data_IF_588994864977
#
_entry.id   IF_588994864977
#
_cell.length_a   1.000
_cell.length_b   1.000
_cell.length_c   1.000
_cell.angle_alpha   90.00
_cell.angle_beta   90.00
_cell.angle_gamma   90.00
#
_symmetry.space_group_name_H-M   'P 1'
#
loop_
_entity.id
_entity.type
_entity.pdbx_description
1 polymer ?
#
# COMPACT_ATOMS: atom_id res chain seq x y z
N UNK A 1 12.06 -21.09 -15.19
CA UNK A 1 10.54 -21.70 -15.71
C UNK A 1 9.50 -21.57 -15.10
N UNK A 2 8.85 -20.64 -15.90
CA UNK A 2 7.44 -19.64 -15.34
C UNK A 2 6.08 -20.55 -14.71
N UNK A 3 6.00 -19.87 -13.67
CA UNK A 3 4.70 -20.57 -12.87
C UNK A 3 4.07 -19.02 -13.56
N UNK A 4 2.52 -19.31 -13.82
CA UNK A 4 1.41 -18.74 -14.20
C UNK A 4 0.53 -18.92 -12.76
N UNK A 5 -0.88 -17.54 -12.40
CA UNK A 5 -1.63 -18.12 -11.59
C UNK A 5 -2.76 -17.86 -12.76
N UNK A 6 -3.85 -18.64 -11.74
CA UNK A 6 -4.97 -18.74 -13.09
C UNK A 6 -5.79 -18.44 -12.02
N UNK A 7 -7.61 -18.18 -12.21
CA UNK A 7 -8.24 -18.65 -12.30
C UNK A 7 -9.84 -19.58 -13.05
N UNK A 8 -9.91 -20.38 -12.59
CA UNK A 8 -10.80 -21.34 -13.14
C UNK A 8 -12.39 -20.72 -12.93
N UNK A 9 -13.05 -20.13 -14.29
CA UNK A 9 -14.17 -19.68 -14.27
C UNK A 9 -15.59 -20.58 -13.77
N UNK A 10 -15.36 -22.01 -14.03
CA UNK A 10 -15.93 -23.05 -14.14
C UNK A 10 -16.51 -23.51 -12.81
N UNK A 11 -15.03 -23.82 -11.95
CA UNK A 11 -14.81 -24.51 -10.49
C UNK A 11 -14.47 -23.12 -9.45
N UNK A 12 -14.01 -21.97 -10.10
CA UNK A 12 -14.01 -21.08 -9.08
C UNK A 12 -12.97 -20.94 -8.56
N UNK A 13 -11.53 -22.38 -8.56
CA UNK A 13 -10.56 -22.51 -7.90
C UNK A 13 -9.47 -21.60 -8.43
N UNK A 14 -8.66 -21.58 -7.61
CA UNK A 14 -7.17 -20.86 -7.80
C UNK A 14 -5.99 -21.67 -8.34
N UNK A 15 -6.06 -21.58 -9.79
CA UNK A 15 -4.95 -22.97 -9.73
C UNK A 15 -3.39 -22.10 -10.43
N UNK A 16 -2.09 -22.68 -10.49
CA UNK A 16 -1.24 -21.84 -10.82
C UNK A 16 -0.93 -23.17 -11.88
N UNK A 17 -0.19 -22.94 -12.73
CA UNK A 17 -0.07 -23.71 -14.01
C UNK A 17 1.84 -23.25 -14.57
N UNK A 18 2.45 -24.57 -14.50
CA UNK A 18 3.74 -24.47 -15.41
C UNK A 18 4.06 -24.51 -16.54
N UNK A 19 4.72 -23.54 -17.12
CA UNK A 19 5.17 -23.69 -18.67
C UNK A 19 6.92 -23.94 -18.61
N UNK A 20 7.27 -24.71 -19.44
CA UNK A 20 8.68 -24.84 -19.74
C UNK A 20 9.25 -23.97 -19.67
N UNK A 21 9.19 -23.18 -20.66
CA UNK A 21 9.37 -21.96 -21.09
C UNK A 21 8.44 -20.78 -21.71
N UNK A 22 8.63 -19.52 -22.11
CA UNK A 22 7.44 -18.51 -22.62
C UNK A 22 7.03 -18.88 -23.72
N UNK A 23 7.48 -19.33 -24.83
CA UNK A 23 6.76 -20.15 -26.09
C UNK A 23 5.91 -20.81 -25.51
N UNK A 24 5.72 -22.01 -24.61
CA UNK A 24 5.02 -22.52 -24.54
C UNK A 24 3.69 -22.11 -23.73
N UNK A 25 4.24 -20.91 -23.03
CA UNK A 25 2.59 -19.95 -22.23
C UNK A 25 2.33 -19.52 -24.23
N UNK A 26 3.23 -18.68 -24.81
CA UNK A 26 2.38 -18.46 -26.01
C UNK A 26 1.25 -19.01 -26.72
N UNK A 27 1.93 -20.04 -27.26
CA UNK A 27 1.35 -21.45 -28.04
C UNK A 27 -0.14 -21.59 -27.33
N UNK A 28 0.08 -22.13 -25.79
CA UNK A 28 -1.26 -22.13 -24.94
C UNK A 28 -2.33 -21.16 -25.12
N UNK A 29 -1.70 -19.93 -24.75
CA UNK A 29 -2.68 -18.79 -25.10
C UNK A 29 -3.37 -18.64 -26.59
N UNK A 30 -2.79 -18.40 -27.08
CA UNK A 30 -2.67 -18.68 -28.56
C UNK A 30 -3.79 -19.57 -29.11
N UNK A 31 -3.42 -20.59 -28.50
CA UNK A 31 -4.72 -21.73 -29.01
C UNK A 31 -5.41 -21.90 -28.02
N UNK A 32 -5.45 -21.03 -27.09
CA UNK A 32 -6.71 -21.10 -26.32
C UNK A 32 -6.67 -22.55 -24.81
N UNK A 33 -5.68 -22.75 -24.67
CA UNK A 33 -5.88 -24.83 -24.69
C UNK A 33 -5.12 -24.78 -22.84
N UNK A 34 -4.96 -23.33 -22.20
CA UNK A 34 -5.07 -23.86 -20.99
C UNK A 34 -6.00 -23.73 -19.78
N UNK A 35 -5.83 -25.28 -19.63
CA UNK A 35 -7.03 -26.52 -19.01
C UNK A 35 -6.56 -26.45 -17.40
N UNK A 36 -8.02 -26.45 -16.68
CA UNK A 36 -7.91 -26.16 -15.23
C UNK A 36 -7.97 -28.22 -14.66
N UNK A 37 -6.67 -28.11 -14.26
CA UNK A 37 -5.78 -29.30 -13.74
C UNK A 37 -7.12 -30.18 -12.51
N UNK A 38 -7.87 -29.15 -12.07
CA UNK A 38 -8.99 -29.34 -11.09
C UNK A 38 -10.77 -30.04 -11.45
N UNK A 39 -10.54 -29.45 -12.85
CA UNK A 39 -12.19 -29.54 -13.77
C UNK A 39 -11.83 -29.96 -14.74
N UNK A 40 -11.09 -29.56 -15.81
CA UNK A 40 -10.42 -30.19 -16.93
C UNK A 40 -11.30 -28.79 -18.20
N UNK A 41 -11.92 -27.49 -17.56
CA UNK A 41 -12.52 -26.67 -18.57
C UNK A 41 -11.11 -25.62 -18.77
N UNK A 42 -11.03 -25.65 -19.83
CA UNK A 42 -10.68 -24.22 -20.98
C UNK A 42 -10.47 -23.04 -20.72
N UNK A 43 -11.92 -22.81 -19.04
CA UNK A 43 -11.90 -20.99 -18.98
C UNK A 43 -11.43 -20.95 -17.92
N UNK A 44 -10.65 -20.40 -18.27
CA UNK A 44 -9.28 -19.64 -17.16
C UNK A 44 -8.82 -18.40 -17.75
N UNK A 45 -8.94 -17.43 -16.79
CA UNK A 45 -8.40 -16.17 -16.41
C UNK A 45 -7.28 -16.05 -15.89
N UNK A 46 -6.36 -15.52 -16.13
CA UNK A 46 -5.30 -15.03 -15.53
C UNK A 46 -5.03 -14.45 -14.64
N UNK A 47 -4.67 -14.30 -13.41
CA UNK A 47 -4.40 -13.60 -11.96
C UNK A 47 -2.78 -13.01 -12.38
N UNK A 48 -3.01 -12.05 -12.06
CA UNK A 48 -1.41 -11.11 -11.60
C UNK A 48 -1.49 -10.72 -10.33
N UNK A 49 -0.79 -10.98 -9.38
CA UNK A 49 -0.69 -10.56 -8.33
C UNK A 49 -0.67 -9.40 -7.80
N UNK A 50 -0.91 -8.75 -6.41
CA UNK A 50 -0.25 -7.59 -6.25
C UNK A 50 1.27 -7.20 -6.72
N UNK A 51 1.15 -5.90 -7.17
CA UNK A 51 2.72 -5.43 -8.30
C UNK A 51 3.41 -4.41 -7.21
N UNK A 52 4.55 -3.88 -6.97
CA UNK A 52 4.64 -3.11 -5.91
C UNK A 52 5.82 -2.15 -7.09
N UNK A 53 4.85 -0.76 -7.44
CA UNK A 53 6.16 -0.67 -7.94
C UNK A 53 6.60 0.83 -7.39
N UNK A 54 7.97 0.91 -7.90
CA UNK A 54 8.99 2.03 -7.27
C UNK A 54 8.66 3.13 -8.12
N UNK A 55 8.71 4.63 -6.93
CA UNK A 55 8.30 5.57 -7.47
C UNK A 55 9.44 6.29 -7.06
N UNK A 56 9.57 7.27 -8.53
CA UNK A 56 10.67 8.15 -8.62
C UNK A 56 10.73 9.54 -7.77
N UNK A 57 11.46 10.38 -7.16
CA UNK A 57 11.31 11.62 -6.46
C UNK A 57 10.54 12.35 -7.07
N UNK A 58 10.11 12.67 -8.16
CA UNK A 58 9.31 13.49 -8.99
C UNK A 58 7.42 13.11 -8.58
N UNK A 59 7.63 11.63 -8.80
CA UNK A 59 6.02 11.04 -8.99
C UNK A 59 5.86 10.86 -7.27
N UNK A 60 7.00 11.06 -6.34
CA UNK A 60 6.32 11.21 -5.00
C UNK A 60 6.04 12.96 -4.50
N UNK A 61 6.85 14.07 -5.15
CA UNK A 61 6.50 15.08 -5.01
C UNK A 61 5.40 15.42 -5.22
N UNK A 62 5.05 14.83 -7.18
CA UNK A 62 3.59 15.31 -7.10
C UNK A 62 2.51 14.46 -6.37
N UNK A 63 3.04 13.69 -5.75
CA UNK A 63 1.68 13.13 -4.47
C UNK A 63 1.78 13.55 -3.52
N UNK A 64 2.80 14.13 -2.72
CA UNK A 64 3.12 15.19 -1.76
C UNK A 64 2.21 16.52 -2.02
N UNK A 65 1.73 17.22 -3.17
CA UNK A 65 1.17 18.29 -4.11
C UNK A 65 -0.04 17.87 -4.05
N UNK A 66 -0.91 16.77 -4.22
CA UNK A 66 -1.94 16.24 -4.38
C UNK A 66 -2.94 16.78 -3.61
N UNK A 67 -3.49 17.94 -3.87
CA UNK A 67 -4.86 18.72 -2.73
C UNK A 67 -5.93 17.59 -3.04
N UNK A 68 -5.98 16.50 -3.57
CA UNK A 68 -7.00 16.11 -3.89
C UNK A 68 -7.45 14.91 -2.46
N UNK A 69 -6.03 14.57 -2.13
CA UNK A 69 -5.93 13.65 -1.19
C UNK A 69 -6.41 14.64 0.15
N UNK A 70 -6.06 15.48 0.31
CA UNK A 70 -6.49 16.94 1.63
C UNK A 70 -8.19 16.81 1.31
N UNK A 71 -8.60 16.95 0.08
CA UNK A 71 -10.07 17.57 -0.33
C UNK A 71 -11.15 16.84 0.36
N UNK A 72 -10.85 15.46 0.40
CA UNK A 72 -12.10 14.40 1.15
C UNK A 72 -11.70 14.44 2.73
N UNK A 73 -10.76 14.91 3.34
CA UNK A 73 -10.38 14.85 5.06
C UNK A 73 -11.38 14.94 5.42
N UNK A 74 -12.17 14.70 6.11
CA UNK A 74 -13.25 15.02 7.17
C UNK A 74 -12.05 15.37 8.47
N UNK A 75 -11.71 16.69 8.88
CA UNK A 75 -10.92 17.37 9.83
C UNK A 75 -11.22 16.68 11.20
N UNK A 76 -12.88 16.16 11.50
CA UNK A 76 -13.37 15.70 12.18
C UNK A 76 -13.37 14.18 12.34
N UNK A 77 -12.55 13.29 12.06
CA UNK A 77 -12.46 11.78 11.61
C UNK A 77 -11.14 11.72 12.13
N UNK A 78 -10.75 11.47 13.04
CA UNK A 78 -9.25 10.73 13.95
C UNK A 78 -8.71 9.71 12.67
N UNK A 79 -9.58 8.88 12.16
CA UNK A 79 -9.31 7.44 11.89
C UNK A 79 -8.69 8.38 10.11
N UNK A 80 -9.41 9.22 9.25
CA UNK A 80 -9.16 10.16 8.30
C UNK A 80 -7.53 10.50 8.40
N UNK A 81 -7.34 10.87 9.67
CA UNK A 81 -5.99 11.94 10.64
C UNK A 81 -5.00 10.68 10.30
N UNK A 82 -5.14 9.86 10.79
CA UNK A 82 -4.59 8.77 10.97
C UNK A 82 -3.87 7.99 9.45
N UNK A 83 -5.01 7.87 8.80
CA UNK A 83 -4.63 7.17 7.35
C UNK A 83 -3.79 8.80 6.63
N UNK A 84 -3.83 9.77 6.67
CA UNK A 84 -3.43 10.58 6.27
C UNK A 84 -1.97 11.00 6.63
N UNK A 85 -1.37 10.68 7.96
CA UNK A 85 -0.41 10.67 8.89
C UNK A 85 0.68 9.72 8.26
N UNK A 86 -0.10 8.67 7.92
CA UNK A 86 0.59 7.09 7.73
C UNK A 86 1.09 7.60 5.76
N UNK A 87 0.41 8.01 5.43
CA UNK A 87 0.90 8.24 3.79
C UNK A 87 1.91 9.13 3.48
N UNK A 88 1.75 10.44 4.29
CA UNK A 88 2.64 11.51 4.34
C UNK A 88 4.02 11.18 4.88
N UNK A 89 4.11 10.06 5.93
CA UNK A 89 4.99 9.20 6.38
C UNK A 89 5.70 8.38 5.42
N UNK A 90 5.07 7.68 4.80
CA UNK A 90 5.52 7.09 3.68
C UNK A 90 6.46 7.83 2.65
N UNK A 91 5.31 8.85 1.87
CA UNK A 91 6.24 9.73 1.05
C UNK A 91 7.29 10.04 1.33
N UNK A 92 7.45 10.75 3.07
CA UNK A 92 8.37 11.46 3.45
C UNK A 92 10.02 11.03 3.41
N UNK A 93 9.70 9.52 3.54
CA UNK A 93 10.98 8.80 3.33
C UNK A 93 12.09 8.40 4.38
N UNK A 94 11.65 8.93 5.61
CA UNK A 94 12.55 9.35 6.40
C UNK A 94 11.63 8.42 7.78
N UNK A 95 11.74 7.72 8.45
CA UNK A 95 11.21 7.20 9.67
C UNK A 95 11.30 7.71 11.09
N UNK A 96 9.69 8.38 10.96
CA UNK A 96 9.65 9.67 12.21
C UNK A 96 9.91 8.90 13.21
N UNK A 97 10.16 7.53 13.55
CA UNK A 97 9.96 6.69 14.66
C UNK A 97 8.94 6.44 15.20
N UNK A 98 9.30 5.40 16.27
CA UNK A 98 8.13 4.61 16.75
C UNK A 98 6.92 5.44 17.46
N UNK A 99 7.62 6.43 17.75
CA UNK A 99 6.61 7.27 18.82
C UNK A 99 5.77 7.76 17.78
N UNK A 100 5.70 7.86 16.42
CA UNK A 100 4.98 8.99 15.93
C UNK A 100 4.04 7.59 15.35
N UNK A 101 4.73 6.39 15.30
CA UNK A 101 3.73 5.44 14.48
C UNK A 101 2.89 4.60 15.18
N UNK A 102 3.11 4.72 16.85
CA UNK A 102 1.79 4.55 17.53
C UNK A 102 0.73 5.38 17.80
N UNK A 103 1.29 6.82 17.26
CA UNK A 103 -0.07 7.76 17.47
C UNK A 103 -1.07 7.79 16.23
N UNK A 104 -0.02 7.60 15.10
CA UNK A 104 -0.71 7.20 14.01
C UNK A 104 -1.79 5.59 13.85
N UNK A 105 -1.41 4.67 14.64
CA UNK A 105 -1.95 3.82 14.57
C UNK A 105 -3.23 3.77 15.73
N UNK A 106 -3.13 4.60 16.77
CA UNK A 106 -4.00 4.86 17.85
C UNK A 106 -5.36 5.84 16.58
N UNK A 107 -4.84 6.82 16.22
CA UNK A 107 -5.74 7.28 15.58
C UNK A 107 -6.47 7.06 14.27
N UNK A 108 -6.03 5.65 13.46
CA UNK A 108 -6.28 4.97 12.59
C UNK A 108 -7.70 3.72 12.90
N UNK A 109 -7.62 3.56 14.83
CA UNK A 109 -8.36 2.96 15.45
C UNK A 109 -9.56 3.58 16.26
N UNK A 110 -8.99 5.22 16.03
CA UNK A 110 -10.47 6.00 16.23
C UNK A 110 -10.18 6.51 17.64
N UNK A 111 -9.14 6.89 17.97
CA UNK A 111 -8.94 7.11 19.21
C UNK A 111 -8.35 9.11 19.11
N UNK A 112 -9.07 9.97 19.36
CA UNK A 112 -8.99 11.26 19.50
C UNK A 112 -7.44 11.72 19.61
N UNK A 113 -7.08 12.83 19.06
CA UNK A 113 -5.89 13.63 19.36
C UNK A 113 -5.74 13.76 20.61
N UNK A 114 -6.80 14.42 21.49
CA UNK A 114 -6.68 14.47 22.85
C UNK A 114 -6.50 13.18 24.05
N UNK A 115 -6.81 12.27 23.45
CA UNK A 115 -7.02 11.13 24.40
C UNK A 115 -5.28 10.59 23.63
N UNK A 116 -4.56 10.72 22.80
CA UNK A 116 -3.77 10.47 22.60
C UNK A 116 -2.31 11.17 23.46
N UNK A 117 -2.52 12.44 23.19
CA UNK A 117 -2.02 13.13 24.07
C UNK A 117 -2.14 13.32 25.56
N UNK A 118 -2.88 12.74 25.95
CA UNK A 118 -3.05 11.87 27.59
C UNK A 118 -2.69 11.10 27.91
N UNK A 119 -2.10 9.91 27.24
CA UNK A 119 -1.89 8.88 27.06
C UNK A 119 -0.08 8.54 26.35
N UNK A 120 0.35 9.76 26.12
CA UNK A 120 1.40 10.39 25.51
C UNK A 120 2.03 11.48 25.60
N UNK A 121 2.18 11.92 27.07
CA UNK A 121 2.66 13.27 27.23
C UNK A 121 4.60 12.95 26.69
N UNK A 122 4.15 14.14 25.66
CA UNK A 122 5.69 14.38 25.10
C UNK A 122 5.92 14.44 23.68
N UNK A 123 4.90 14.15 22.79
CA UNK A 123 4.56 14.52 21.48
C UNK A 123 5.12 15.60 20.94
N UNK A 124 3.85 16.83 21.62
CA UNK A 124 4.01 18.28 21.29
C UNK A 124 5.18 18.77 21.21
N UNK A 125 6.19 18.26 22.55
CA UNK A 125 7.75 18.80 22.57
C UNK A 125 8.31 18.45 21.11
N UNK A 126 8.00 17.27 20.55
CA UNK A 126 9.11 16.62 19.84
C UNK A 126 8.63 16.83 18.30
N UNK A 127 7.37 16.93 18.06
CA UNK A 127 7.34 17.57 16.41
C UNK A 127 6.96 19.13 16.46
N UNK A 128 6.94 20.26 17.45
CA UNK A 128 6.90 21.43 17.69
C UNK A 128 8.67 21.62 17.29
N UNK A 129 9.68 20.95 17.66
CA UNK A 129 10.76 21.14 18.08
C UNK A 129 12.28 21.52 16.80
N UNK A 130 11.56 20.48 15.80
CA UNK A 130 12.45 20.81 14.62
C UNK A 130 12.65 22.24 14.24
N UNK A 131 12.10 23.59 14.56
CA UNK A 131 12.24 24.84 13.86
C UNK A 131 12.51 26.48 14.74
N UNK A 132 13.56 25.87 15.65
CA UNK A 132 14.61 26.29 16.52
C UNK A 132 15.86 26.46 16.21
N UNK A 133 15.88 28.01 15.18
CA UNK A 133 17.21 28.35 14.84
C UNK A 133 18.36 27.52 16.14
N UNK A 134 19.43 27.17 15.77
CA UNK A 134 20.88 27.28 15.76
C UNK A 134 22.07 27.16 15.23
N UNK A 135 22.01 28.73 14.32
CA UNK A 135 23.42 28.43 13.69
C UNK A 135 23.95 29.72 14.37
N UNK A 136 25.04 29.16 15.72
CA UNK A 136 26.09 29.87 16.36
C UNK A 136 27.21 29.27 17.17
N UNK A 137 27.82 29.08 16.30
CA UNK A 137 29.25 29.54 16.26
C UNK A 137 30.70 28.75 14.88
#
# INVERSE_FOLDING_TARGET
MPYYDFRCLSCQRKVTLFYKNFAAYDEAAVAATHTCPKCGSAQLTRRIGRVAVAKGEDARMDALGDETALAGLDPDDPRALGRYMRQMSGEMGEDLGDEFHEVVDRLEKGQSPEQIEQALPGLADSVGGAGGNDFGF
#
